data_IF_439318110458
#
_entry.id   IF_439318110458
#
_cell.length_a   1.000
_cell.length_b   1.000
_cell.length_c   1.000
_cell.angle_alpha   90.00
_cell.angle_beta   90.00
_cell.angle_gamma   90.00
#
_symmetry.space_group_name_H-M   'P 1'
#
loop_
_entity.id
_entity.type
_entity.pdbx_description
1 polymer ?
#
# COMPACT_ATOMS: atom_id res chain seq x y z
N UNK A 1 -39.58 18.11 52.03
CA UNK A 1 -38.93 16.91 52.08
C UNK A 1 -37.49 16.68 51.58
N UNK A 2 -36.34 17.15 51.90
CA UNK A 2 -36.14 16.63 53.44
C UNK A 2 -35.83 15.25 53.66
N UNK A 3 -34.37 14.34 54.41
CA UNK A 3 -33.22 14.51 54.09
C UNK A 3 -32.60 14.61 52.85
N UNK A 4 -31.58 14.52 52.89
CA UNK A 4 -30.23 14.83 53.65
C UNK A 4 -29.03 14.34 54.02
N UNK A 5 -27.94 14.78 53.21
CA UNK A 5 -26.16 14.30 53.42
C UNK A 5 -25.24 14.69 54.27
N UNK A 6 -24.75 14.22 55.21
CA UNK A 6 -23.40 14.68 56.37
C UNK A 6 -22.09 14.78 55.30
N UNK A 7 -21.46 16.05 56.13
CA UNK A 7 -20.05 16.70 55.67
C UNK A 7 -19.11 16.09 56.54
N UNK A 8 -18.37 15.84 56.47
CA UNK A 8 -16.77 15.16 56.81
C UNK A 8 -15.82 15.50 56.47
N UNK A 9 -15.09 16.61 57.73
CA UNK A 9 -13.65 17.27 56.62
C UNK A 9 -12.43 17.52 57.41
N UNK A 10 -11.88 17.56 56.50
CA UNK A 10 -10.44 17.87 56.66
C UNK A 10 -8.93 16.77 56.88
N UNK A 11 -7.77 16.94 56.69
CA UNK A 11 -6.71 17.73 56.84
C UNK A 11 -5.28 17.84 56.52
N UNK A 12 -4.76 18.99 56.18
CA UNK A 12 -3.45 19.11 55.12
C UNK A 12 -2.64 19.01 56.23
N UNK A 13 -1.42 18.38 55.86
CA UNK A 13 0.25 18.22 56.13
C UNK A 13 0.78 18.62 54.98
N UNK A 14 1.87 19.16 54.02
CA UNK A 14 2.64 20.35 54.47
C UNK A 14 4.12 19.19 54.16
N UNK A 15 5.02 19.36 53.69
CA UNK A 15 6.44 19.04 53.48
C UNK A 15 7.50 19.90 52.35
N UNK A 16 8.53 20.34 52.59
CA UNK A 16 9.10 21.01 51.57
C UNK A 16 10.26 20.69 51.18
N UNK A 17 10.77 21.11 50.11
CA UNK A 17 12.09 20.85 49.52
C UNK A 17 12.99 19.52 48.62
N UNK A 18 14.35 20.03 48.41
CA UNK A 18 14.90 21.50 47.96
C UNK A 18 16.19 21.05 47.23
N UNK A 19 16.52 21.91 46.34
CA UNK A 19 17.66 21.75 45.62
C UNK A 19 18.61 20.96 45.58
N UNK A 20 19.25 21.11 44.04
CA UNK A 20 20.43 20.47 43.55
C UNK A 20 21.27 20.04 42.14
N UNK A 21 21.38 21.23 41.76
CA UNK A 21 22.28 21.23 40.39
C UNK A 21 23.63 21.35 40.82
N UNK A 22 24.49 20.70 40.26
CA UNK A 22 26.22 20.62 39.87
C UNK A 22 26.52 20.37 38.28
N UNK A 23 27.19 21.76 37.78
CA UNK A 23 28.06 21.56 37.01
C UNK A 23 29.31 21.38 37.58
N UNK A 24 30.33 20.50 36.73
CA UNK A 24 31.93 21.11 36.69
C UNK A 24 32.82 20.17 36.00
N UNK A 25 33.96 21.13 35.03
CA UNK A 25 34.94 20.81 34.31
C UNK A 25 34.92 19.68 33.35
N UNK A 26 35.38 19.94 32.34
CA UNK A 26 36.08 20.76 31.52
C UNK A 26 37.95 20.43 32.32
N UNK A 27 38.43 19.25 31.29
CA UNK A 27 40.05 19.32 31.48
C UNK A 27 40.53 18.52 30.08
N UNK A 28 41.03 19.36 29.48
CA UNK A 28 41.57 19.28 28.41
C UNK A 28 43.30 19.24 28.14
N UNK A 29 44.12 18.33 26.92
CA UNK A 29 45.11 18.30 26.57
C UNK A 29 46.34 17.52 26.49
N UNK A 30 46.37 17.21 25.00
CA UNK A 30 47.66 16.53 24.75
C UNK A 30 47.60 14.82 24.27
N UNK A 31 47.27 14.67 23.10
CA UNK A 31 48.28 13.75 21.72
C UNK A 31 49.07 12.53 22.22
N UNK A 32 48.59 11.74 21.44
CA UNK A 32 49.54 10.69 20.70
C UNK A 32 49.05 10.26 19.24
N UNK A 33 49.21 11.01 18.20
CA UNK A 33 48.22 10.61 16.79
C UNK A 33 49.34 9.44 15.68
N UNK A 34 48.57 8.67 15.65
CA UNK A 34 49.47 7.31 14.91
C UNK A 34 48.82 7.52 13.37
N UNK A 35 49.55 7.98 13.06
CA UNK A 35 48.93 8.21 11.33
C UNK A 35 49.40 6.72 10.71
N UNK A 36 48.06 6.39 10.73
CA UNK A 36 47.84 4.52 9.63
C UNK A 36 47.71 5.57 8.47
N UNK A 37 48.40 5.72 7.25
CA UNK A 37 47.46 6.35 5.97
C UNK A 37 46.72 4.81 5.08
N UNK A 38 45.40 5.02 5.46
CA UNK A 38 43.90 4.46 4.59
C UNK A 38 44.24 5.33 3.21
N UNK A 39 44.53 4.48 1.67
CA UNK A 39 44.60 4.88 0.55
C UNK A 39 43.08 5.70 0.42
N UNK A 40 42.80 6.63 0.67
CA UNK A 40 40.74 6.88 0.04
C UNK A 40 40.72 6.99 -1.53
N UNK A 41 39.79 6.25 -1.70
CA UNK A 41 39.41 6.40 -3.43
C UNK A 41 38.73 7.67 -3.36
N UNK A 42 38.95 8.73 -4.50
CA UNK A 42 38.66 10.19 -4.56
C UNK A 42 36.84 9.92 -4.74
N UNK A 43 35.93 9.92 -3.75
CA UNK A 43 34.53 10.27 -3.73
C UNK A 43 34.27 12.07 -4.14
N UNK A 44 34.38 12.08 -5.32
CA UNK A 44 34.02 13.59 -5.26
C UNK A 44 32.49 13.81 -5.24
N UNK A 45 31.99 14.38 -3.96
CA UNK A 45 30.87 14.61 -3.45
C UNK A 45 31.68 14.99 -2.15
N UNK A 46 30.16 15.50 -1.03
CA UNK A 46 30.48 15.24 0.12
C UNK A 46 29.87 14.19 0.69
N UNK A 47 30.33 14.24 1.99
CA UNK A 47 29.35 12.77 2.49
C UNK A 47 28.12 13.00 2.81
N UNK A 48 27.23 11.80 1.99
CA UNK A 48 26.12 12.13 2.51
C UNK A 48 24.95 12.10 3.80
N UNK A 49 26.09 12.39 5.07
CA UNK A 49 25.22 12.78 6.34
C UNK A 49 26.15 13.96 6.80
N UNK A 50 26.31 14.54 6.01
CA UNK A 50 27.06 16.24 5.85
C UNK A 50 26.35 17.37 5.04
N UNK A 51 25.47 16.70 4.39
CA UNK A 51 24.62 17.66 3.73
C UNK A 51 23.62 17.53 4.52
N UNK A 52 23.04 18.95 4.06
CA UNK A 52 21.56 19.70 4.82
C UNK A 52 19.92 18.37 4.33
N UNK A 53 19.71 18.09 5.12
CA UNK A 53 18.39 17.55 4.92
C UNK A 53 17.47 18.03 3.66
N UNK A 54 17.86 17.85 2.28
CA UNK A 54 16.88 17.78 1.24
C UNK A 54 15.77 16.75 1.00
N UNK A 55 14.84 17.63 0.77
CA UNK A 55 13.75 16.63 0.29
C UNK A 55 13.25 16.87 -0.76
N UNK A 56 11.69 16.25 -1.12
CA UNK A 56 11.12 16.03 -2.28
C UNK A 56 11.02 17.93 -2.95
N UNK A 57 10.89 18.88 -2.34
CA UNK A 57 10.71 19.90 -3.27
C UNK A 57 12.15 20.86 -3.13
N UNK A 58 13.53 20.28 -3.15
CA UNK A 58 14.59 20.76 -3.01
C UNK A 58 15.35 20.29 -4.70
N UNK A 59 15.02 21.04 -5.88
CA UNK A 59 15.63 20.71 -6.99
C UNK A 59 17.29 20.74 -6.88
N UNK A 60 17.60 19.93 -8.18
CA UNK A 60 19.03 19.86 -8.13
C UNK A 60 18.55 19.98 -9.68
N UNK A 61 19.46 21.10 -10.40
CA UNK A 61 19.82 20.92 -11.60
C UNK A 61 20.23 19.77 -12.38
N UNK A 62 19.35 19.07 -13.51
CA UNK A 62 20.20 18.19 -14.10
C UNK A 62 22.07 18.43 -14.23
N UNK A 63 22.57 17.41 -14.27
CA UNK A 63 23.75 17.43 -15.58
C UNK A 63 23.54 17.68 -16.90
N UNK A 64 24.13 18.64 -17.84
CA UNK A 64 23.85 19.55 -18.77
C UNK A 64 24.30 18.09 -19.92
N UNK A 65 22.85 18.22 -20.97
CA UNK A 65 23.29 17.22 -21.72
C UNK A 65 24.27 17.43 -22.50
N UNK A 66 24.90 16.32 -22.82
CA UNK A 66 25.89 16.66 -24.11
C UNK A 66 25.36 16.01 -25.20
N UNK A 67 25.86 17.07 -26.16
CA UNK A 67 25.41 17.73 -27.18
C UNK A 67 25.32 16.06 -28.26
N UNK A 68 24.17 15.97 -28.28
CA UNK A 68 23.84 14.54 -29.07
C UNK A 68 24.69 14.60 -30.77
N UNK A 69 25.70 13.74 -31.20
CA UNK A 69 26.30 14.21 -32.50
C UNK A 69 24.85 13.88 -33.53
N UNK A 70 24.46 14.66 -33.98
CA UNK A 70 23.27 14.40 -35.37
C UNK A 70 23.96 13.39 -36.35
N UNK A 71 23.48 12.14 -36.12
CA UNK A 71 23.74 11.19 -37.11
C UNK A 71 22.65 11.53 -37.90
N UNK A 72 22.74 12.24 -39.08
CA UNK A 72 21.87 12.27 -40.07
C UNK A 72 22.11 11.29 -41.10
N UNK A 73 21.01 9.99 -40.85
CA UNK A 73 20.62 9.40 -42.45
C UNK A 73 19.06 8.47 -42.26
N UNK A 74 18.87 8.73 -43.50
CA UNK A 74 17.36 7.88 -43.68
C UNK A 74 16.45 8.60 -43.04
N UNK A 75 15.79 9.46 -44.28
CA UNK A 75 14.21 9.61 -43.96
C UNK A 75 13.60 8.74 -44.76
N UNK A 76 13.53 7.84 -44.66
CA UNK A 76 12.52 7.16 -45.71
C UNK A 76 11.62 5.82 -45.24
N UNK A 77 10.41 6.06 -45.02
CA UNK A 77 9.53 4.93 -44.61
C UNK A 77 9.07 4.97 -43.15
N UNK A 78 8.94 5.84 -42.67
CA UNK A 78 7.92 5.41 -41.28
C UNK A 78 6.41 6.23 -41.94
N UNK A 79 5.46 5.46 -42.90
CA UNK A 79 4.48 5.92 -42.63
C UNK A 79 3.99 6.22 -41.31
N UNK A 80 3.72 7.58 -40.64
CA UNK A 80 2.61 7.96 -39.43
C UNK A 80 1.43 7.71 -39.90
N UNK A 81 1.05 6.51 -39.62
CA UNK A 81 -0.65 5.93 -39.51
C UNK A 81 -1.23 7.16 -38.50
N UNK A 82 -2.17 7.84 -39.53
CA UNK A 82 -2.99 9.13 -39.01
C UNK A 82 -3.49 8.93 -37.08
N UNK A 83 -2.26 9.36 -36.80
CA UNK A 83 -3.35 10.14 -36.02
C UNK A 83 -4.65 11.18 -35.37
N UNK A 84 -5.20 11.30 -34.38
CA UNK A 84 -6.28 11.90 -34.54
C UNK A 84 -5.96 13.81 -35.58
N UNK A 85 -6.47 13.99 -36.60
CA UNK A 85 -6.17 15.20 -37.38
C UNK A 85 -6.44 16.36 -36.73
N UNK A 86 -4.73 16.81 -36.12
CA UNK A 86 -4.56 18.49 -36.34
C UNK A 86 -6.80 18.82 -35.38
N UNK A 87 -6.23 19.21 -34.24
CA UNK A 87 -6.59 20.12 -33.43
C UNK A 87 -5.75 21.72 -33.48
N UNK A 88 -5.10 22.03 -34.34
CA UNK A 88 -4.15 23.02 -34.76
C UNK A 88 -4.89 23.99 -35.38
N UNK A 89 -5.80 24.43 -34.88
CA UNK A 89 -6.40 26.15 -35.48
C UNK A 89 -5.33 27.02 -34.47
N UNK A 90 -4.72 27.51 -34.70
CA UNK A 90 -3.57 29.03 -34.31
C UNK A 90 -4.60 29.63 -33.48
N UNK A 91 -5.79 29.20 -33.49
CA UNK A 91 -6.83 30.04 -32.32
C UNK A 91 -7.89 29.33 -32.71
N UNK A 92 -7.97 28.57 -31.75
CA UNK A 92 -9.43 28.18 -31.46
C UNK A 92 -10.39 28.89 -30.59
N UNK A 93 -11.61 28.94 -30.92
CA UNK A 93 -12.19 30.63 -30.37
C UNK A 93 -13.80 29.47 -30.50
N UNK A 94 -14.44 29.82 -29.26
CA UNK A 94 -15.56 29.28 -28.68
C UNK A 94 -16.81 29.59 -30.09
N UNK A 95 -16.42 30.65 -30.86
CA UNK A 95 -17.15 31.20 -31.50
C UNK A 95 -18.02 30.17 -32.74
N UNK A 96 -17.08 29.46 -32.79
CA UNK A 96 -17.46 28.57 -34.03
C UNK A 96 -18.47 27.38 -33.47
N UNK A 97 -18.84 27.20 -32.45
CA UNK A 97 -19.77 26.42 -31.94
C UNK A 97 -20.32 26.61 -30.93
N UNK A 98 -22.05 25.82 -30.89
CA UNK A 98 -22.80 26.04 -29.78
C UNK A 98 -22.47 25.05 -29.01
N UNK A 99 -22.97 25.71 -27.84
CA UNK A 99 -23.09 24.20 -26.63
C UNK A 99 -23.62 23.10 -26.82
N UNK A 100 -24.43 23.44 -27.69
CA UNK A 100 -24.72 21.73 -27.94
C UNK A 100 -23.75 21.05 -28.75
N UNK A 101 -22.69 21.62 -29.79
CA UNK A 101 -21.90 20.94 -30.66
C UNK A 101 -20.64 20.39 -29.58
N UNK A 102 -20.41 21.19 -28.88
CA UNK A 102 -19.28 21.24 -27.99
C UNK A 102 -19.65 20.07 -26.91
N UNK A 103 -20.90 19.83 -26.72
CA UNK A 103 -21.36 18.61 -25.57
C UNK A 103 -21.64 17.77 -26.47
N UNK A 104 -21.38 17.42 -27.53
CA UNK A 104 -21.49 16.49 -28.37
C UNK A 104 -20.35 16.00 -29.54
N UNK A 105 -19.12 17.25 -28.98
CA UNK A 105 -17.71 16.32 -29.28
C UNK A 105 -17.40 15.40 -28.59
N UNK A 106 -16.43 14.36 -29.74
CA UNK A 106 -15.68 13.40 -29.13
C UNK A 106 -14.78 13.92 -27.72
N UNK A 107 -14.31 13.23 -26.83
CA UNK A 107 -13.69 13.34 -25.61
C UNK A 107 -12.16 14.13 -26.22
N UNK A 108 -11.42 13.45 -27.74
CA UNK A 108 -10.46 14.00 -27.72
C UNK A 108 -10.22 15.54 -28.35
N UNK A 109 -11.37 15.61 -29.13
CA UNK A 109 -11.63 17.08 -29.81
C UNK A 109 -11.61 17.68 -29.02
N UNK A 110 -12.90 17.52 -28.40
CA UNK A 110 -13.19 18.79 -26.39
C UNK A 110 -11.71 18.66 -26.02
N UNK A 111 -10.86 18.00 -25.86
CA UNK A 111 -9.57 18.21 -24.81
C UNK A 111 -8.64 18.76 -25.97
N UNK A 112 -8.82 19.15 -27.34
CA UNK A 112 -8.64 19.71 -27.53
C UNK A 112 -8.68 21.49 -27.82
N UNK A 113 -9.62 21.28 -27.77
CA UNK A 113 -10.59 22.49 -27.88
C UNK A 113 -10.37 23.48 -26.60
N UNK A 114 -10.32 22.67 -25.69
CA UNK A 114 -10.17 23.10 -23.74
C UNK A 114 -9.08 23.24 -23.38
N UNK A 115 -7.44 22.88 -24.02
CA UNK A 115 -6.59 22.96 -24.05
C UNK A 115 -6.04 24.55 -24.30
N UNK A 116 -6.93 24.63 -25.87
CA UNK A 116 -6.73 25.83 -26.49
C UNK A 116 -7.24 27.08 -26.53
N UNK A 117 -8.38 26.86 -26.03
CA UNK A 117 -9.02 27.97 -24.92
C UNK A 117 -8.58 28.52 -23.91
N UNK A 118 -8.18 27.51 -22.77
CA UNK A 118 -7.00 27.58 -21.98
C UNK A 118 -5.65 28.78 -22.33
N UNK A 119 -4.93 27.84 -23.49
CA UNK A 119 -4.07 28.67 -23.78
C UNK A 119 -4.12 30.11 -24.29
N UNK A 120 -4.83 30.34 -24.82
CA UNK A 120 -5.69 31.63 -24.96
C UNK A 120 -5.95 32.70 -24.05
N UNK A 121 -7.00 31.92 -23.24
CA UNK A 121 -6.94 32.68 -21.68
C UNK A 121 -5.50 33.35 -21.12
N UNK A 122 -4.66 32.52 -21.17
CA UNK A 122 -3.24 32.57 -20.35
C UNK A 122 -2.87 33.71 -20.83
N UNK A 123 -2.33 32.73 -22.01
CA UNK A 123 -2.07 33.83 -23.39
C UNK A 123 -1.96 35.94 -23.36
N UNK A 124 -3.74 35.86 -23.23
CA UNK A 124 -3.81 37.20 -23.27
C UNK A 124 -5.60 36.90 -21.92
N UNK A 125 -5.51 37.43 -21.06
CA UNK A 125 -6.14 37.56 -19.98
C UNK A 125 -6.68 38.56 -20.54
N UNK A 126 -7.88 38.83 -21.29
CA UNK A 126 -9.27 39.15 -20.66
C UNK A 126 -10.39 38.76 -20.82
N UNK A 127 -11.08 39.38 -20.45
CA UNK A 127 -12.98 38.79 -20.56
C UNK A 127 -13.73 38.38 -20.93
N UNK A 128 -13.31 38.11 -22.23
CA UNK A 128 -14.25 37.31 -23.41
C UNK A 128 -13.33 36.08 -23.54
N UNK A 129 -12.08 35.84 -23.78
CA UNK A 129 -10.92 34.47 -23.08
C UNK A 129 -11.51 34.15 -21.75
N UNK A 130 -11.20 34.76 -20.46
CA UNK A 130 -11.76 34.54 -19.29
C UNK A 130 -13.61 33.77 -19.52
N UNK A 131 -14.14 33.65 -20.02
CA UNK A 131 -15.57 33.78 -20.39
C UNK A 131 -15.58 32.48 -21.26
N UNK A 132 -14.84 32.42 -22.06
CA UNK A 132 -14.98 31.29 -23.38
C UNK A 132 -14.44 30.21 -22.46
N UNK A 133 -13.27 30.24 -21.19
CA UNK A 133 -12.32 29.11 -20.91
C UNK A 133 -13.79 28.98 -19.46
N UNK A 134 -14.15 29.96 -18.64
CA UNK A 134 -14.87 29.43 -17.83
C UNK A 134 -16.63 28.48 -18.16
N UNK A 135 -17.02 28.93 -19.69
CA UNK A 135 -17.75 28.44 -20.16
C UNK A 135 -17.22 26.98 -20.30
N UNK A 136 -16.26 26.42 -21.10
CA UNK A 136 -15.75 25.40 -21.43
C UNK A 136 -14.96 24.52 -19.97
N UNK A 137 -15.09 24.68 -19.23
CA UNK A 137 -15.09 24.40 -17.81
C UNK A 137 -16.36 24.04 -17.35
N UNK A 138 -17.65 25.14 -17.54
CA UNK A 138 -18.53 24.25 -16.83
C UNK A 138 -19.60 22.88 -17.60
N UNK A 139 -18.81 23.40 -19.32
CA UNK A 139 -19.71 22.28 -19.81
C UNK A 139 -19.23 20.58 -19.25
N UNK A 140 -17.83 20.71 -19.47
CA UNK A 140 -16.92 19.60 -18.77
C UNK A 140 -17.33 19.00 -17.27
N UNK A 141 -17.06 20.18 -16.26
CA UNK A 141 -18.42 19.72 -14.90
C UNK A 141 -19.66 19.36 -15.25
N UNK A 142 -20.35 19.39 -16.13
CA UNK A 142 -21.69 19.23 -16.55
C UNK A 142 -21.47 17.32 -16.92
N UNK A 143 -20.67 17.62 -18.32
CA UNK A 143 -20.71 16.36 -19.31
C UNK A 143 -20.10 15.27 -17.91
N UNK A 144 -19.02 15.61 -16.88
CA UNK A 144 -18.54 14.40 -15.81
C UNK A 144 -19.70 14.18 -15.33
N UNK A 145 -20.71 14.96 -14.48
CA UNK A 145 -22.08 14.96 -13.55
C UNK A 145 -22.85 14.43 -14.47
N UNK A 146 -23.26 14.37 -16.21
CA UNK A 146 -24.24 13.30 -16.58
C UNK A 146 -23.54 11.78 -16.64
N UNK A 147 -22.09 11.95 -16.94
CA UNK A 147 -21.86 10.39 -16.60
C UNK A 147 -21.59 9.96 -15.57
N UNK A 148 -21.27 10.77 -14.38
CA UNK A 148 -21.67 10.14 -13.29
C UNK A 148 -22.91 9.99 -12.76
N UNK A 149 -23.69 10.33 -13.08
CA UNK A 149 -25.42 9.87 -13.45
C UNK A 149 -25.45 8.57 -13.96
N UNK A 150 -25.20 8.46 -15.15
CA UNK A 150 -25.13 7.23 -16.13
C UNK A 150 -24.45 6.22 -15.90
N UNK A 151 -23.56 6.04 -14.96
CA UNK A 151 -22.41 5.24 -14.20
C UNK A 151 -23.43 4.40 -13.00
N UNK A 152 -23.86 5.55 -12.40
CA UNK A 152 -24.94 5.41 -11.41
C UNK A 152 -26.12 4.50 -11.88
N UNK A 153 -26.80 4.68 -12.43
CA UNK A 153 -28.20 3.85 -13.42
C UNK A 153 -27.48 2.94 -13.65
N UNK A 154 -26.63 2.34 -14.43
CA UNK A 154 -25.86 1.26 -15.02
C UNK A 154 -25.76 0.36 -13.99
N UNK A 155 -24.57 1.37 -12.80
CA UNK A 155 -24.12 0.01 -11.79
C UNK A 155 -25.17 -0.46 -10.95
N UNK A 156 -26.03 0.17 -10.91
CA UNK A 156 -27.64 0.31 -9.84
C UNK A 156 -28.57 -0.91 -10.92
N UNK A 157 -28.51 -0.37 -11.84
CA UNK A 157 -29.66 -1.90 -12.91
C UNK A 157 -28.45 -2.98 -12.96
N UNK A 158 -27.56 -3.09 -13.20
CA UNK A 158 -26.53 -4.36 -13.30
C UNK A 158 -25.40 -4.32 -12.09
N UNK A 159 -26.26 -4.42 -11.02
CA UNK A 159 -25.88 -4.44 -9.58
C UNK A 159 -25.20 -5.85 -9.36
N UNK A 160 -25.86 -7.15 -10.05
CA UNK A 160 -25.43 -8.38 -10.05
C UNK A 160 -23.23 -8.42 -10.55
N UNK A 161 -23.15 -7.02 -11.30
CA UNK A 161 -22.19 -6.97 -12.04
C UNK A 161 -21.05 -6.18 -11.62
N UNK A 162 -21.24 -5.12 -10.81
CA UNK A 162 -20.82 -4.29 -9.82
C UNK A 162 -20.94 -4.12 -8.44
N UNK A 163 -21.97 -4.61 -8.05
CA UNK A 163 -22.37 -4.91 -6.13
C UNK A 163 -21.10 -5.08 -5.21
N UNK A 164 -19.79 -4.88 -5.03
CA UNK A 164 -18.93 -5.26 -4.23
C UNK A 164 -19.44 -5.12 -2.59
N UNK A 165 -20.75 -4.68 -2.39
CA UNK A 165 -21.08 -4.95 -0.61
C UNK A 165 -21.70 -6.39 -0.30
N UNK A 166 -21.75 -7.09 -1.48
CA UNK A 166 -22.05 -9.02 -1.10
C UNK A 166 -20.62 -8.88 -0.55
N UNK A 167 -19.33 -8.93 -0.62
CA UNK A 167 -18.22 -9.84 -0.48
C UNK A 167 -17.28 -8.40 0.49
N UNK A 168 -18.01 -7.08 0.55
CA UNK A 168 -17.53 -5.83 1.15
C UNK A 168 -18.37 -5.19 1.41
N UNK A 169 -19.38 -5.53 2.41
CA UNK A 169 -19.89 -4.36 3.11
C UNK A 169 -19.56 -3.28 3.93
N UNK A 170 -19.86 -2.09 3.83
CA UNK A 170 -19.45 -0.72 4.10
C UNK A 170 -20.18 -0.46 5.14
N UNK A 171 -21.24 -1.23 5.83
CA UNK A 171 -22.48 -0.67 7.23
C UNK A 171 -21.99 -1.67 7.78
N UNK A 172 -21.64 -0.99 9.16
CA UNK A 172 -21.41 -1.62 10.75
C UNK A 172 -22.22 -3.22 10.80
N UNK A 173 -23.03 -3.51 10.70
CA UNK A 173 -23.33 -4.64 10.36
C UNK A 173 -22.78 -5.79 9.34
N UNK A 174 -22.84 -5.13 8.18
CA UNK A 174 -22.03 -6.13 7.27
C UNK A 174 -20.77 -6.34 7.71
N UNK A 175 -19.70 -5.08 7.87
CA UNK A 175 -18.56 -5.07 8.21
C UNK A 175 -18.52 -6.41 9.67
N UNK A 176 -19.47 -6.22 10.62
CA UNK A 176 -18.94 -7.32 11.92
C UNK A 176 -19.64 -8.76 11.20
N UNK A 177 -19.95 -9.02 10.54
CA UNK A 177 -20.53 -10.33 9.61
C UNK A 177 -19.27 -10.14 9.04
N UNK A 178 -19.12 -9.70 8.51
CA UNK A 178 -17.87 -9.93 7.63
C UNK A 178 -16.21 -10.43 8.54
N UNK A 179 -16.38 -9.56 9.00
CA UNK A 179 -15.34 -10.47 10.00
C UNK A 179 -15.56 -11.53 11.29
N UNK A 180 -16.56 -11.66 11.43
CA UNK A 180 -17.02 -12.97 11.64
C UNK A 180 -16.48 -13.88 10.76
N UNK A 181 -17.22 -13.84 9.81
CA UNK A 181 -17.28 -15.17 8.34
C UNK A 181 -15.50 -15.39 8.51
N UNK A 182 -14.74 -14.08 8.25
CA UNK A 182 -13.38 -14.43 8.06
C UNK A 182 -12.11 -14.66 9.29
N UNK A 183 -12.98 -14.33 10.71
CA UNK A 183 -12.31 -15.05 11.83
C UNK A 183 -12.73 -16.57 12.19
N UNK A 184 -13.64 -17.17 11.52
CA UNK A 184 -14.42 -18.13 11.30
C UNK A 184 -13.46 -19.16 10.51
N UNK A 185 -13.36 -18.60 9.23
CA UNK A 185 -13.02 -19.31 8.45
C UNK A 185 -11.23 -20.19 8.97
N UNK A 186 -10.55 -18.35 8.88
CA UNK A 186 -9.60 -18.52 9.28
C UNK A 186 -9.11 -19.62 10.44
N UNK A 187 -9.99 -19.67 11.11
CA UNK A 187 -10.16 -20.54 12.64
C UNK A 187 -10.16 -22.14 12.61
N UNK A 188 -11.31 -22.56 11.31
CA UNK A 188 -11.18 -23.44 11.18
C UNK A 188 -10.13 -24.24 9.85
N UNK A 189 -9.80 -23.69 9.41
CA UNK A 189 -8.80 -24.23 8.51
C UNK A 189 -7.29 -24.09 9.30
N UNK A 190 -7.05 -23.41 10.75
CA UNK A 190 -5.78 -23.91 11.37
C UNK A 190 -5.96 -25.01 12.48
N UNK A 191 -7.41 -24.72 12.59
CA UNK A 191 -8.06 -26.63 13.47
C UNK A 191 -8.08 -27.15 12.93
N UNK A 192 -8.20 -27.59 11.58
CA UNK A 192 -7.89 -28.71 10.27
C UNK A 192 -6.70 -28.99 10.04
N UNK A 193 -6.19 -28.09 9.90
CA UNK A 193 -4.26 -28.52 9.69
C UNK A 193 -3.41 -28.79 10.90
N UNK A 194 -3.71 -28.79 11.88
CA UNK A 194 -3.20 -28.91 13.09
C UNK A 194 -2.53 -30.24 12.72
N UNK A 195 -2.99 -31.30 12.13
CA UNK A 195 -1.93 -32.99 12.46
C UNK A 195 -1.25 -33.04 11.24
N UNK A 196 -1.28 -32.20 10.72
CA UNK A 196 -0.16 -32.14 9.38
C UNK A 196 0.30 -31.02 8.59
N UNK A 197 0.47 -29.97 9.82
CA UNK A 197 1.10 -28.86 9.30
C UNK A 197 1.87 -28.68 11.07
N UNK A 198 3.21 -27.89 10.72
CA UNK A 198 3.59 -27.46 12.28
C UNK A 198 4.32 -26.16 11.95
N UNK A 199 4.87 -25.36 13.34
CA UNK A 199 5.60 -24.26 12.91
C UNK A 199 7.20 -24.37 13.19
N UNK A 200 8.28 -23.78 12.96
CA UNK A 200 9.22 -24.39 13.32
C UNK A 200 9.72 -22.04 13.66
N UNK A 201 10.41 -22.79 14.58
CA UNK A 201 10.33 -21.25 15.21
C UNK A 201 11.85 -20.81 16.21
N UNK A 202 12.40 -20.13 14.69
CA UNK A 202 13.59 -20.18 14.90
C UNK A 202 14.35 -18.72 15.87
N UNK A 203 15.43 -19.31 17.25
CA UNK A 203 15.46 -18.61 17.71
C UNK A 203 17.00 -18.13 18.09
N UNK A 204 17.33 -17.44 18.57
CA UNK A 204 18.69 -16.82 19.37
C UNK A 204 18.90 -17.17 20.57
N UNK A 205 20.17 -17.22 21.39
CA UNK A 205 20.61 -16.87 22.49
C UNK A 205 20.62 -15.39 23.00
N UNK A 206 20.05 -14.74 24.10
CA UNK A 206 19.83 -13.05 24.22
C UNK A 206 18.77 -12.92 23.36
N UNK A 207 17.89 -13.15 22.35
CA UNK A 207 17.26 -12.48 21.82
C UNK A 207 15.77 -12.25 22.23
N UNK A 208 16.09 -10.94 22.91
CA UNK A 208 14.81 -10.87 23.72
C UNK A 208 13.66 -10.21 22.70
N UNK A 209 13.67 -10.51 21.74
CA UNK A 209 12.26 -10.26 20.76
C UNK A 209 11.75 -11.99 20.61
N UNK A 210 12.68 -12.85 20.70
CA UNK A 210 12.30 -14.21 20.59
C UNK A 210 11.21 -14.47 22.13
N UNK A 211 11.73 -13.69 23.22
CA UNK A 211 10.69 -14.51 24.28
C UNK A 211 9.39 -13.71 24.45
N UNK A 212 9.57 -12.18 23.39
CA UNK A 212 7.86 -11.74 22.94
C UNK A 212 7.62 -12.32 22.31
N UNK A 213 7.73 -13.19 21.23
CA UNK A 213 7.21 -14.12 20.01
C UNK A 213 6.41 -15.13 20.97
N UNK A 214 7.44 -15.61 21.87
CA UNK A 214 6.67 -17.09 22.64
C UNK A 214 6.02 -16.83 23.58
N UNK A 215 5.41 -15.68 23.76
CA UNK A 215 4.63 -15.63 25.12
C UNK A 215 3.18 -15.46 23.84
N UNK A 216 3.41 -14.64 22.61
CA UNK A 216 1.88 -14.70 21.52
C UNK A 216 1.94 -16.14 21.67
N UNK A 217 3.00 -17.18 20.89
CA UNK A 217 2.83 -18.23 20.61
C UNK A 217 2.44 -19.52 21.80
N UNK A 218 2.50 -19.08 23.16
CA UNK A 218 1.48 -19.97 24.04
C UNK A 218 0.42 -19.70 23.82
N UNK A 219 -0.06 -18.32 23.24
CA UNK A 219 -1.63 -18.34 23.29
C UNK A 219 -2.19 -19.27 22.12
N UNK A 220 -1.53 -19.04 20.93
CA UNK A 220 -1.97 -19.45 20.10
C UNK A 220 -1.69 -21.17 19.92
N UNK A 221 -0.71 -21.66 20.33
CA UNK A 221 -0.81 -23.69 21.56
C UNK A 221 -2.04 -23.79 21.79
N UNK A 222 -2.58 -22.78 22.79
CA UNK A 222 -3.63 -22.76 23.74
C UNK A 222 -5.26 -22.98 22.99
N UNK A 223 -4.79 -22.19 22.23
CA UNK A 223 -6.40 -22.04 21.16
C UNK A 223 -6.56 -22.88 19.70
N UNK A 224 -5.44 -23.29 19.26
CA UNK A 224 -5.12 -24.09 18.48
C UNK A 224 -4.55 -25.57 18.56
N UNK A 225 -3.70 -26.05 19.59
CA UNK A 225 -3.20 -27.40 19.66
C UNK A 225 -2.79 -27.38 19.00
N UNK A 226 -1.80 -26.40 18.26
CA UNK A 226 -0.72 -26.97 17.65
C UNK A 226 0.61 -27.15 17.74
N UNK A 227 1.93 -27.78 16.85
CA UNK A 227 2.87 -28.28 17.21
C UNK A 227 3.98 -27.34 17.00
N UNK A 228 4.59 -26.70 17.62
CA UNK A 228 5.72 -25.57 17.24
C UNK A 228 7.34 -25.84 18.00
N UNK A 229 7.75 -26.13 16.98
CA UNK A 229 9.20 -26.67 17.17
C UNK A 229 9.97 -25.80 17.58
N UNK A 230 10.42 -24.90 18.49
CA UNK A 230 11.98 -24.22 18.94
C UNK A 230 13.01 -24.39 18.13
N UNK A 231 13.89 -23.57 17.36
CA UNK A 231 14.78 -24.39 16.81
C UNK A 231 16.34 -22.98 16.80
N UNK A 232 17.22 -23.15 18.06
CA UNK A 232 18.40 -22.22 18.07
C UNK A 232 19.31 -21.92 16.76
N UNK A 233 19.64 -21.60 16.22
CA UNK A 233 20.21 -21.12 14.94
C UNK A 233 21.95 -21.29 15.32
N UNK A 234 22.23 -21.12 16.14
CA UNK A 234 23.59 -20.79 16.77
C UNK A 234 23.92 -22.34 16.64
N UNK A 235 23.27 -23.38 17.45
CA UNK A 235 23.23 -24.87 17.79
C UNK A 235 22.80 -25.57 16.33
N UNK A 236 21.83 -25.02 15.48
CA UNK A 236 21.16 -25.77 14.50
C UNK A 236 21.95 -24.94 13.02
N UNK A 237 22.78 -24.89 12.74
CA UNK A 237 22.97 -23.78 11.64
C UNK A 237 23.13 -24.53 10.49
N UNK A 238 22.71 -25.90 10.28
CA UNK A 238 22.35 -26.83 9.18
C UNK A 238 21.17 -26.49 8.55
N UNK A 239 19.96 -26.42 9.73
CA UNK A 239 18.66 -26.64 9.90
C UNK A 239 18.53 -25.08 9.23
N UNK A 240 19.35 -23.81 9.79
CA UNK A 240 18.90 -22.64 9.80
C UNK A 240 19.22 -22.13 8.18
N UNK A 241 20.38 -22.78 7.71
CA UNK A 241 20.73 -22.74 6.62
C UNK A 241 19.68 -23.36 4.96
N UNK A 242 19.30 -24.07 5.53
CA UNK A 242 18.52 -24.96 4.85
C UNK A 242 17.08 -23.80 4.44
N UNK A 243 16.46 -22.97 5.44
CA UNK A 243 15.20 -22.53 5.36
C UNK A 243 16.05 -20.88 5.45
N UNK A 244 17.01 -20.66 4.44
CA UNK A 244 18.38 -19.40 4.68
C UNK A 244 17.35 -18.52 5.81
N UNK A 245 17.81 -18.95 6.87
CA UNK A 245 17.66 -17.95 8.00
C UNK A 245 18.49 -17.38 8.62
N UNK A 246 18.28 -15.63 8.95
CA UNK A 246 19.99 -14.95 9.09
C UNK A 246 19.04 -14.38 10.63
N UNK A 247 17.75 -14.16 10.73
CA UNK A 247 17.07 -13.32 11.51
C UNK A 247 16.35 -13.97 12.27
N UNK A 248 16.44 -13.58 13.77
CA UNK A 248 15.34 -13.96 14.69
C UNK A 248 14.45 -13.18 15.65
N UNK A 249 13.51 -14.00 16.25
CA UNK A 249 12.59 -14.63 15.69
C UNK A 249 12.42 -15.07 14.34
N UNK A 250 12.08 -15.75 13.36
CA UNK A 250 11.85 -16.43 12.39
C UNK A 250 10.95 -17.45 12.67
N UNK A 251 9.50 -16.86 12.20
CA UNK A 251 8.90 -18.56 12.19
C UNK A 251 8.31 -19.08 10.30
N UNK A 252 8.71 -20.61 10.44
CA UNK A 252 8.21 -20.92 9.18
C UNK A 252 7.03 -22.40 9.32
N UNK A 253 6.45 -22.33 8.68
CA UNK A 253 5.17 -23.37 8.48
C UNK A 253 6.14 -24.39 7.76
N UNK A 254 5.52 -25.50 7.73
CA UNK A 254 5.83 -26.67 7.07
C UNK A 254 4.83 -27.68 7.05
N UNK A 255 4.82 -29.04 6.43
CA UNK A 255 3.55 -29.67 5.54
C UNK A 255 4.06 -30.75 5.89
N UNK A 256 3.53 -31.81 6.76
CA UNK A 256 4.08 -33.44 6.58
C UNK A 256 4.15 -33.80 5.40
N UNK A 257 4.49 -34.84 5.45
CA UNK A 257 5.23 -35.65 3.87
C UNK A 257 5.19 -35.08 2.93
N UNK A 258 5.66 -33.55 2.96
CA UNK A 258 6.37 -33.23 1.86
C UNK A 258 7.52 -32.12 2.24
N UNK A 259 8.18 -31.84 1.37
CA UNK A 259 9.46 -30.64 1.55
C UNK A 259 8.69 -29.36 1.09
N UNK A 260 7.79 -28.87 1.52
CA UNK A 260 7.06 -27.81 1.23
C UNK A 260 7.13 -26.76 2.37
N UNK A 261 7.55 -25.48 2.51
CA UNK A 261 7.86 -25.08 3.41
C UNK A 261 7.20 -23.54 2.68
N UNK A 262 6.71 -22.99 4.13
CA UNK A 262 6.70 -21.19 3.82
C UNK A 262 6.75 -20.60 4.77
N UNK A 263 7.89 -18.92 4.67
CA UNK A 263 8.25 -17.86 6.15
C UNK A 263 6.63 -17.31 6.16
N UNK A 264 6.01 -17.22 7.46
CA UNK A 264 4.89 -17.02 8.20
C UNK A 264 5.53 -15.60 8.88
N UNK A 265 6.76 -15.25 9.63
CA UNK A 265 7.12 -14.31 10.14
C UNK A 265 8.21 -13.85 10.31
N UNK A 266 9.26 -12.99 10.00
CA UNK A 266 10.67 -12.72 10.47
C UNK A 266 10.43 -11.60 11.41
N UNK A 267 10.45 -11.78 12.27
CA UNK A 267 10.60 -10.31 13.94
C UNK A 267 9.35 -10.93 14.34
N UNK A 268 8.71 -10.35 15.07
CA UNK A 268 7.96 -10.21 16.32
C UNK A 268 6.04 -9.97 15.24
N UNK A 269 5.63 -10.88 15.54
CA UNK A 269 3.64 -10.86 14.90
C UNK A 269 3.06 -10.59 15.97
N UNK A 270 1.54 -10.01 15.89
CA UNK A 270 0.67 -10.03 16.86
C UNK A 270 -0.34 -11.79 16.19
N UNK A 271 -0.66 -12.07 17.24
CA UNK A 271 -1.45 -13.50 16.90
C UNK A 271 -2.32 -13.46 15.62
N UNK A 272 -3.11 -11.96 15.72
CA UNK A 272 -4.10 -11.90 14.78
C UNK A 272 -3.66 -12.40 13.07
N UNK A 273 -2.07 -11.70 12.77
CA UNK A 273 -1.42 -11.21 11.81
C UNK A 273 -0.54 -13.21 11.32
N UNK A 274 -0.44 -13.49 12.65
CA UNK A 274 0.09 -14.56 12.94
C UNK A 274 -1.38 -16.01 12.12
N UNK A 275 -1.95 -15.74 13.12
CA UNK A 275 -3.14 -16.19 12.55
C UNK A 275 -3.45 -16.50 10.37
N UNK A 276 -4.01 -14.81 10.45
CA UNK A 276 -4.17 -14.92 9.19
C UNK A 276 -3.40 -15.12 8.29
N UNK A 277 -1.75 -15.13 8.16
CA UNK A 277 -0.52 -15.95 7.62
C UNK A 277 -0.68 -16.95 7.20
N UNK A 278 -0.95 -17.93 8.52
CA UNK A 278 -1.09 -19.56 8.49
C UNK A 278 -2.52 -20.01 7.76
N UNK A 279 -3.02 -18.89 7.61
CA UNK A 279 -4.15 -19.70 7.43
C UNK A 279 -4.06 -19.45 5.60
N UNK A 280 -3.68 -18.02 5.22
CA UNK A 280 -3.39 -18.18 3.69
C UNK A 280 -2.53 -18.87 3.59
N UNK A 281 -0.85 -19.64 3.74
CA UNK A 281 0.22 -20.20 3.74
C UNK A 281 -0.44 -21.59 3.85
N UNK A 282 -1.36 -22.36 4.36
CA UNK A 282 -2.14 -23.80 4.74
C UNK A 282 -2.54 -23.91 3.48
N UNK A 283 -3.74 -23.05 2.69
CA UNK A 283 -4.28 -22.94 1.81
C UNK A 283 -3.73 -23.06 0.34
N UNK A 284 -2.58 -22.19 0.37
CA UNK A 284 -1.55 -21.81 -0.67
C UNK A 284 -0.73 -23.72 -0.59
N UNK A 285 0.18 -24.02 0.27
CA UNK A 285 0.61 -25.52 0.51
C UNK A 285 -0.21 -26.72 0.42
N UNK A 286 -2.15 -26.66 0.33
CA UNK A 286 -2.99 -27.01 0.16
C UNK A 286 -3.53 -27.33 -1.33
N UNK A 287 -2.76 -26.50 -2.16
CA UNK A 287 -3.31 -26.07 -3.17
C UNK A 287 -4.80 -25.39 -3.74
N UNK A 288 -4.95 -24.97 -2.46
CA UNK A 288 -7.01 -24.57 -2.77
C UNK A 288 -6.71 -23.18 -3.61
N UNK A 289 -5.28 -22.29 -3.35
CA UNK A 289 -5.08 -20.86 -3.96
C UNK A 289 -3.79 -21.15 -4.62
N UNK A 290 -4.01 -20.07 -5.62
CA UNK A 290 -2.69 -19.73 -6.54
C UNK A 290 -2.47 -18.52 -5.88
N UNK A 291 -0.91 -17.69 -6.59
CA UNK A 291 -0.47 -16.54 -6.28
C UNK A 291 -1.31 -15.22 -6.31
N UNK A 292 -2.44 -15.28 -7.28
CA UNK A 292 -3.24 -14.40 -7.46
C UNK A 292 -4.24 -14.09 -6.34
N UNK A 293 -4.87 -15.22 -6.06
CA UNK A 293 -5.90 -15.62 -5.17
C UNK A 293 -5.73 -16.12 -3.46
N UNK A 294 -4.12 -15.83 -2.95
CA UNK A 294 -3.41 -15.77 -2.28
C UNK A 294 -4.41 -15.80 -0.95
N UNK A 295 -4.71 -14.39 -0.91
CA UNK A 295 -5.74 -13.75 0.08
C UNK A 295 -7.61 -14.20 -0.04
N UNK A 296 -7.62 -14.32 -0.81
CA UNK A 296 -9.03 -14.84 -1.56
C UNK A 296 -9.91 -15.61 -0.29
N UNK A 297 -10.67 -15.07 0.33
CA UNK A 297 -11.96 -15.91 1.54
C UNK A 297 -12.63 -17.03 0.45
N UNK A 298 -12.84 -17.84 1.16
CA UNK A 298 -13.82 -18.83 0.23
C UNK A 298 -15.01 -18.08 0.25
N UNK A 299 -15.48 -17.50 1.00
CA UNK A 299 -16.84 -16.81 0.75
C UNK A 299 -16.74 -15.60 -0.23
N UNK A 300 -15.59 -15.25 -0.83
CA UNK A 300 -15.21 -14.20 -1.82
C UNK A 300 -15.08 -14.99 -3.47
N UNK A 301 -15.10 -16.34 -3.41
CA UNK A 301 -14.70 -17.02 -4.59
C UNK A 301 -16.13 -16.38 -5.58
N UNK A 302 -15.83 -16.80 -6.81
CA UNK A 302 -16.97 -15.87 -7.84
C UNK A 302 -17.21 -14.84 -7.76
N UNK A 303 -17.06 -14.20 -6.47
CA UNK A 303 -17.38 -12.72 -6.39
C UNK A 303 -16.68 -11.19 -6.93
N UNK A 304 -17.21 -10.69 -6.92
CA UNK A 304 -16.15 -8.75 -7.48
C UNK A 304 -15.06 -8.70 -6.34
N UNK A 305 -14.18 -9.76 -5.76
CA UNK A 305 -12.93 -9.71 -5.05
C UNK A 305 -12.16 -11.07 -5.32
N UNK A 306 -12.67 -11.84 -6.28
CA UNK A 306 -12.04 -12.87 -6.97
C UNK A 306 -11.80 -12.25 -8.21
N UNK A 307 -10.10 -12.21 -8.42
CA UNK A 307 -9.58 -12.20 -9.59
C UNK A 307 -9.89 -12.81 -10.74
N UNK A 308 -10.33 -14.24 -10.43
CA UNK A 308 -10.44 -15.30 -11.69
C UNK A 308 -11.97 -15.03 -12.20
N UNK A 309 -12.99 -14.88 -11.38
CA UNK A 309 -14.37 -14.66 -11.46
C UNK A 309 -14.84 -13.85 -12.75
N UNK A 310 -13.91 -13.01 -13.21
CA UNK A 310 -14.27 -12.40 -14.41
C UNK A 310 -13.97 -13.06 -15.97
N UNK A 311 -13.12 -14.20 -15.65
CA UNK A 311 -12.71 -14.54 -16.64
C UNK A 311 -13.92 -15.94 -17.04
N UNK A 312 -14.01 -16.76 -15.67
CA UNK A 312 -15.10 -17.38 -15.63
C UNK A 312 -16.55 -17.28 -17.01
N UNK A 313 -16.93 -15.99 -17.05
CA UNK A 313 -17.61 -15.41 -17.97
C UNK A 313 -17.52 -15.58 -18.99
N UNK A 314 -18.02 -16.19 -20.28
CA UNK A 314 -18.20 -16.91 -21.47
C UNK A 314 -19.18 -15.86 -22.59
N UNK A 315 -19.99 -15.11 -21.89
CA UNK A 315 -21.25 -14.34 -23.10
C UNK A 315 -20.56 -12.43 -22.42
N UNK A 316 -20.65 -11.96 -23.48
CA UNK A 316 -20.11 -10.69 -22.92
C UNK A 316 -21.12 -9.82 -22.40
N UNK A 317 -21.25 -9.23 -20.92
CA UNK A 317 -22.20 -8.68 -19.89
C UNK A 317 -22.84 -7.76 -20.98
N UNK A 318 -22.77 -7.01 -21.65
CA UNK A 318 -23.17 -6.10 -23.01
C UNK A 318 -23.97 -6.18 -23.74
N UNK A 319 -23.86 -7.70 -24.49
CA UNK A 319 -24.85 -8.10 -25.15
C UNK A 319 -25.83 -8.45 -24.51
N UNK A 320 -27.60 -7.78 -25.20
CA UNK A 320 -28.55 -8.31 -24.90
C UNK A 320 -28.99 -9.66 -25.19
N UNK A 321 -29.51 -10.20 -24.39
CA UNK A 321 -29.57 -11.82 -24.55
C UNK A 321 -31.13 -12.16 -24.88
#
# INVERSE_FOLDING_TARGET
MVTGFGRGVARRIIGRGIIGAWLCCWLLVMTMTTKTMAEEVPVSGPAFYETAKEGWFWYHDPPPEVPEESDILDNSTITREAGPKVFETRNPSMDNYTINDIWNLHPDEFQGLLNGVQKKAVQTPNEKNILEYLIMQDVARRKALAYANATKFVTQKYSDKFNINQVYPTTTPGISARVQEQQKEISSTILAARENHALLFFVSQGCGFCDRQAAILTYFVEKYGWQIKPIDIGRHTTVAARFNITTTPTLVLIKDGTEQSMPISVGVVALSELERKLYQAIRYLGGETNIDTFQTYDYQKGGALDPGAILEIEEQPWRER
#
